data_IF_370723864493
#
_entry.id   IF_370723864493
#
_cell.length_a   1.000
_cell.length_b   1.000
_cell.length_c   1.000
_cell.angle_alpha   90.00
_cell.angle_beta   90.00
_cell.angle_gamma   90.00
#
_symmetry.space_group_name_H-M   'P 1'
#
loop_
_entity.id
_entity.type
_entity.pdbx_description
1 polymer ?
#
# COMPACT_ATOMS: atom_id res chain seq x y z
N UNK A 1 26.16 1.71 15.74
CA UNK A 1 25.42 0.32 16.59
C UNK A 1 24.47 -0.01 15.97
N UNK A 2 24.47 -1.54 15.85
CA UNK A 2 23.76 -2.28 15.35
C UNK A 2 22.41 -2.65 16.38
N UNK A 3 21.28 -2.07 16.10
CA UNK A 3 20.34 -1.60 16.78
C UNK A 3 19.82 -3.45 16.86
N UNK A 4 19.48 -3.62 16.27
CA UNK A 4 18.99 -5.50 15.78
C UNK A 4 20.09 -6.21 16.77
N UNK A 5 21.04 -6.31 16.53
CA UNK A 5 22.14 -6.97 17.06
C UNK A 5 21.67 -6.63 18.51
N UNK A 6 21.87 -5.48 19.37
CA UNK A 6 21.45 -5.12 20.76
C UNK A 6 20.25 -5.93 21.17
N UNK A 7 19.03 -5.76 19.85
CA UNK A 7 17.68 -6.00 20.67
C UNK A 7 18.02 -7.59 21.02
N UNK A 8 18.13 -8.42 19.95
CA UNK A 8 18.66 -10.09 19.89
C UNK A 8 19.12 -10.67 21.21
N UNK A 9 20.19 -10.19 22.18
CA UNK A 9 20.92 -10.22 22.84
C UNK A 9 19.99 -10.53 24.26
N UNK A 10 18.84 -9.65 24.94
CA UNK A 10 18.29 -9.66 25.77
C UNK A 10 16.79 -9.62 25.80
N UNK A 11 16.46 -9.43 24.48
CA UNK A 11 14.31 -9.96 24.07
C UNK A 11 14.49 -10.82 23.11
N UNK A 12 13.32 -10.88 23.40
CA UNK A 12 12.53 -12.16 22.27
C UNK A 12 12.09 -11.11 21.05
N UNK A 13 12.77 -10.91 19.62
CA UNK A 13 12.34 -10.53 19.01
C UNK A 13 11.54 -11.07 17.68
N UNK A 14 10.69 -10.65 17.15
CA UNK A 14 10.67 -11.05 15.88
C UNK A 14 10.09 -10.26 14.89
N UNK A 15 10.10 -9.90 13.28
CA UNK A 15 9.88 -9.44 12.23
C UNK A 15 8.95 -9.77 11.62
N UNK A 16 8.00 -8.60 10.95
CA UNK A 16 6.87 -9.18 10.10
C UNK A 16 6.46 -8.03 9.25
N UNK A 17 6.37 -8.26 7.84
CA UNK A 17 6.56 -8.12 6.70
C UNK A 17 5.25 -7.51 6.00
N UNK A 18 4.67 -6.53 6.03
CA UNK A 18 4.12 -6.10 5.13
C UNK A 18 4.09 -5.97 3.71
N UNK A 19 3.23 -6.98 2.95
CA UNK A 19 4.02 -6.48 1.04
C UNK A 19 2.62 -7.27 0.27
N UNK A 20 1.86 -7.05 -0.66
CA UNK A 20 1.05 -7.21 -1.01
C UNK A 20 1.07 -8.05 -2.40
N UNK A 21 2.40 -8.35 -3.15
CA UNK A 21 2.48 -9.40 -4.49
C UNK A 21 3.44 -8.86 -5.21
N UNK A 22 4.58 -9.41 -3.72
CA UNK A 22 5.57 -9.05 -4.85
C UNK A 22 6.29 -10.25 -5.39
N UNK A 23 5.27 -11.49 -5.50
CA UNK A 23 5.33 -12.59 -6.55
C UNK A 23 5.54 -12.31 -8.02
N UNK A 24 3.93 -11.47 -8.34
CA UNK A 24 3.99 -10.62 -9.56
C UNK A 24 5.10 -9.35 -9.58
N UNK A 25 5.43 -8.49 -9.02
CA UNK A 25 6.43 -7.64 -9.49
C UNK A 25 8.05 -8.28 -9.34
N UNK A 26 8.58 -8.96 -9.04
CA UNK A 26 9.73 -9.35 -8.23
C UNK A 26 10.03 -11.12 -8.54
N UNK A 27 8.81 -11.72 -8.72
CA UNK A 27 8.55 -13.10 -8.78
C UNK A 27 9.47 -13.80 -7.39
N UNK A 28 9.18 -13.20 -6.69
CA UNK A 28 9.67 -13.92 -5.34
C UNK A 28 8.33 -13.74 -4.01
N UNK A 29 8.03 -14.79 -3.47
CA UNK A 29 7.49 -15.30 -2.29
C UNK A 29 8.65 -15.32 -0.77
N UNK A 30 8.47 -15.63 -0.10
CA UNK A 30 9.11 -15.81 1.22
C UNK A 30 9.68 -14.38 1.90
N UNK A 31 9.25 -13.25 1.76
CA UNK A 31 9.80 -12.05 2.08
C UNK A 31 10.52 -12.02 3.12
N UNK A 32 9.69 -12.58 4.48
CA UNK A 32 10.42 -12.37 5.63
C UNK A 32 12.11 -12.78 5.75
N UNK A 33 12.06 -14.24 4.68
CA UNK A 33 13.73 -14.74 5.22
C UNK A 33 14.41 -13.62 4.39
N UNK A 34 14.15 -12.38 3.59
CA UNK A 34 15.03 -11.46 2.94
C UNK A 34 15.40 -10.27 4.46
N UNK A 35 15.35 -10.38 5.16
CA UNK A 35 15.46 -9.51 6.37
C UNK A 35 16.83 -9.80 6.65
N UNK A 36 17.43 -11.01 6.32
CA UNK A 36 18.86 -11.46 7.09
C UNK A 36 19.56 -10.72 5.80
N UNK A 37 19.11 -10.86 4.37
CA UNK A 37 19.92 -10.26 3.28
C UNK A 37 20.48 -8.47 3.62
N UNK A 38 19.67 -8.14 4.32
CA UNK A 38 19.85 -6.86 4.48
C UNK A 38 20.40 -6.61 6.37
N UNK A 39 20.68 -7.60 6.75
CA UNK A 39 21.55 -7.43 8.13
C UNK A 39 21.63 -8.73 8.66
N UNK A 40 22.96 -9.65 8.65
CA UNK A 40 22.77 -10.97 9.74
C UNK A 40 22.71 -10.89 11.05
N UNK A 41 21.99 -10.08 11.85
CA UNK A 41 21.66 -9.61 12.94
C UNK A 41 20.49 -10.96 12.87
N UNK A 42 19.64 -10.32 11.68
CA UNK A 42 18.15 -10.56 11.48
C UNK A 42 18.26 -13.08 11.69
N UNK A 43 19.72 -13.06 11.67
CA UNK A 43 19.60 -14.58 11.65
C UNK A 43 19.16 -15.47 12.84
N UNK A 44 18.31 -16.18 12.48
CA UNK A 44 17.52 -17.07 13.59
C UNK A 44 16.26 -15.78 13.96
N UNK A 45 15.87 -14.47 14.00
CA UNK A 45 14.66 -13.96 14.15
C UNK A 45 13.59 -14.63 13.50
N UNK A 46 12.35 -15.22 14.21
CA UNK A 46 11.34 -15.51 13.61
C UNK A 46 10.56 -14.40 12.30
N UNK A 47 10.28 -15.08 11.33
CA UNK A 47 9.60 -13.80 10.65
C UNK A 47 8.56 -14.54 9.54
N UNK A 48 7.33 -13.20 9.34
CA UNK A 48 6.17 -13.71 8.66
C UNK A 48 5.76 -12.38 7.86
N UNK A 49 5.41 -12.64 6.16
CA UNK A 49 4.50 -11.77 5.66
C UNK A 49 3.59 -11.98 6.23
N UNK A 50 3.03 -10.85 5.87
CA UNK A 50 1.24 -10.79 5.83
C UNK A 50 1.04 -9.89 4.81
N UNK A 51 -0.49 -10.07 4.18
CA UNK A 51 -0.76 -9.51 3.44
C UNK A 51 -2.40 -9.26 3.35
N UNK A 52 -2.97 -7.96 2.85
CA UNK A 52 -4.01 -7.19 2.56
C UNK A 52 -3.94 -6.42 1.82
N UNK A 53 -3.51 -6.56 1.21
CA UNK A 53 -3.53 -5.62 -0.64
C UNK A 53 -2.86 -4.28 0.19
N UNK A 54 -3.34 -3.36 0.08
CA UNK A 54 -2.60 -1.62 0.36
C UNK A 54 -2.51 -1.87 2.13
N UNK A 55 -3.29 -2.75 2.77
CA UNK A 55 -3.44 -2.42 4.39
C UNK A 55 -2.56 -3.77 4.83
N UNK A 56 -1.81 -4.13 3.99
CA UNK A 56 -0.85 -5.38 4.44
C UNK A 56 0.22 -4.82 5.33
N UNK A 57 0.93 -4.08 5.27
CA UNK A 57 1.45 -3.16 7.06
C UNK A 57 0.86 -2.73 8.17
N UNK A 58 -0.44 -2.33 7.68
CA UNK A 58 -1.97 -2.60 9.21
C UNK A 58 -1.95 -3.86 9.72
N UNK A 59 -2.48 -4.55 9.06
CA UNK A 59 -1.99 -6.23 9.40
C UNK A 59 -0.95 -6.87 9.93
N UNK A 60 0.04 -6.15 9.50
CA UNK A 60 1.88 -6.46 10.39
C UNK A 60 1.80 -5.85 11.31
N UNK A 61 1.09 -4.97 11.39
CA UNK A 61 1.08 -4.07 13.01
C UNK A 61 0.31 -4.55 14.11
N UNK A 62 -0.89 -5.07 13.49
CA UNK A 62 -1.86 -5.84 14.85
C UNK A 62 -1.10 -7.18 14.95
N UNK A 63 -0.99 -8.01 13.85
CA UNK A 63 -0.26 -9.49 14.62
C UNK A 63 0.79 -8.88 15.39
N UNK A 64 1.74 -8.10 15.69
CA UNK A 64 2.53 -7.81 16.26
C UNK A 64 2.52 -7.30 17.56
N UNK A 65 0.99 -6.01 17.72
CA UNK A 65 0.63 -5.36 18.65
C UNK A 65 0.15 -7.11 19.94
N UNK A 66 -0.72 -7.98 18.42
CA UNK A 66 -1.28 -8.99 19.67
C UNK A 66 -0.05 -10.23 19.87
N UNK A 67 1.14 -10.36 19.12
CA UNK A 67 2.02 -11.10 19.70
C UNK A 67 2.52 -10.50 20.90
N UNK A 68 2.72 -9.89 20.97
CA UNK A 68 3.69 -8.71 22.50
C UNK A 68 2.23 -8.43 23.59
N UNK A 69 0.93 -8.47 23.04
CA UNK A 69 0.05 -8.83 24.93
C UNK A 69 -0.20 -9.93 24.86
N UNK A 70 0.50 -11.50 23.95
CA UNK A 70 -0.14 -12.65 23.99
C UNK A 70 1.66 -12.77 25.10
N UNK A 71 2.78 -11.94 25.43
CA UNK A 71 3.57 -12.48 25.80
C UNK A 71 4.77 -13.16 25.08
N UNK A 72 4.57 -13.40 23.90
CA UNK A 72 4.88 -14.08 22.85
C UNK A 72 6.72 -13.20 22.53
N UNK A 73 6.12 -12.10 22.53
CA UNK A 73 7.49 -11.34 22.30
C UNK A 73 7.99 -10.37 22.54
N UNK A 74 8.84 -9.44 22.95
CA UNK A 74 9.26 -8.16 23.70
C UNK A 74 9.15 -7.01 22.53
N UNK A 75 9.93 -7.43 21.76
CA UNK A 75 9.70 -6.32 20.59
C UNK A 75 9.23 -7.14 19.13
N UNK A 76 8.70 -6.82 18.50
CA UNK A 76 8.42 -7.04 17.05
C UNK A 76 8.46 -6.03 15.92
N UNK A 77 9.56 -6.19 14.99
CA UNK A 77 9.64 -5.13 14.06
C UNK A 77 8.77 -5.37 13.18
N UNK A 78 8.04 -4.04 12.54
CA UNK A 78 7.61 -4.16 11.60
C UNK A 78 8.08 -3.22 10.03
N UNK A 79 8.01 -4.70 9.11
CA UNK A 79 8.67 -3.30 7.47
C UNK A 79 7.67 -3.88 6.08
N UNK A 80 7.52 -2.23 5.71
CA UNK A 80 6.20 -2.39 4.74
C UNK A 80 7.41 -2.09 3.84
N UNK A 81 7.00 -3.01 2.62
CA UNK A 81 7.62 -2.50 1.08
C UNK A 81 7.12 -3.30 -0.20
N UNK A 82 6.69 -2.01 -0.79
CA UNK A 82 6.43 -3.20 -2.40
C UNK A 82 7.66 -2.34 -3.27
N UNK A 83 7.96 -3.42 -4.54
CA UNK A 83 9.22 -3.08 -5.28
C UNK A 83 7.88 -2.82 -7.17
N UNK A 84 7.15 -1.88 -7.08
CA UNK A 84 6.26 -2.18 -8.32
C UNK A 84 7.04 -1.42 -9.78
N UNK A 85 8.45 -0.69 -9.28
CA UNK A 85 8.20 -0.58 -10.82
C UNK A 85 9.57 -1.50 -11.43
N UNK A 86 9.29 -2.22 -11.22
CA UNK A 86 10.26 -3.86 -12.44
C UNK A 86 9.21 -3.73 -13.74
N UNK A 87 8.27 -3.42 -13.73
CA UNK A 87 7.07 -4.01 -14.75
C UNK A 87 6.39 -2.58 -15.31
N UNK A 88 6.54 -2.80 -16.55
CA UNK A 88 5.25 -1.47 -17.07
C UNK A 88 4.31 -0.98 -16.07
N UNK A 89 3.53 0.02 -16.64
CA UNK A 89 2.81 0.82 -15.85
C UNK A 89 1.60 0.27 -15.95
N UNK A 90 1.15 -0.32 -16.93
CA UNK A 90 -0.24 -0.90 -17.44
C UNK A 90 0.08 -2.57 -16.84
N UNK A 91 1.05 -2.95 -17.01
CA UNK A 91 1.39 -4.08 -15.95
C UNK A 91 1.19 -4.07 -14.99
N UNK A 92 1.98 -2.82 -13.97
CA UNK A 92 1.55 -2.85 -12.67
C UNK A 92 0.25 -2.61 -12.29
N UNK A 93 -0.52 -1.90 -13.10
CA UNK A 93 -1.65 -1.63 -12.75
C UNK A 93 -2.72 -2.72 -13.03
N UNK A 94 -2.42 -3.41 -13.83
CA UNK A 94 -2.93 -4.93 -13.76
C UNK A 94 -3.08 -5.59 -12.33
N UNK A 95 -1.81 -5.65 -12.02
CA UNK A 95 -1.33 -6.29 -11.03
C UNK A 95 -1.84 -5.98 -9.71
N UNK A 96 -2.12 -5.00 -9.46
CA UNK A 96 -3.04 -3.87 -8.34
C UNK A 96 -4.35 -4.30 -9.08
N UNK A 97 -5.29 -4.66 -9.27
CA UNK A 97 -6.31 -5.19 -9.66
C UNK A 97 -6.97 -6.44 -9.02
N UNK A 98 -5.64 -7.05 -8.68
CA UNK A 98 -5.59 -7.93 -7.73
C UNK A 98 -6.01 -7.63 -6.46
N UNK A 99 -6.33 -6.95 -6.30
CA UNK A 99 -6.99 -6.05 -4.88
C UNK A 99 -8.42 -6.37 -4.87
N UNK A 100 -8.93 -6.50 -5.79
CA UNK A 100 -10.27 -6.64 -5.88
C UNK A 100 -10.47 -8.29 -6.54
N UNK A 101 -11.54 -8.42 -6.61
CA UNK A 101 -12.33 -9.88 -7.27
C UNK A 101 -11.93 -9.94 -8.98
N UNK A 102 -10.40 -10.27 -8.95
CA UNK A 102 -10.13 -9.78 -10.25
C UNK A 102 -10.75 -10.38 -11.54
N UNK A 103 -11.41 -11.61 -11.63
CA UNK A 103 -12.01 -11.95 -12.79
C UNK A 103 -13.37 -11.24 -12.88
N UNK A 104 -14.12 -10.71 -12.12
CA UNK A 104 -15.33 -10.12 -11.98
C UNK A 104 -15.16 -8.93 -12.29
N UNK A 105 -14.45 -8.26 -11.67
CA UNK A 105 -13.74 -6.82 -11.50
C UNK A 105 -12.83 -6.10 -12.51
N UNK A 106 -11.83 -6.91 -12.48
CA UNK A 106 -10.54 -6.12 -12.79
C UNK A 106 -9.95 -7.10 -14.12
N UNK A 107 -10.06 -8.29 -14.89
CA UNK A 107 -9.92 -8.83 -15.86
C UNK A 107 -10.55 -8.35 -17.47
N UNK A 108 -9.10 -7.59 -18.31
CA UNK A 108 -9.59 -6.91 -19.30
C UNK A 108 -9.95 -5.86 -19.12
N UNK A 109 -9.42 -5.22 -18.40
CA UNK A 109 -9.99 -3.48 -17.79
C UNK A 109 -8.25 -3.09 -17.86
N UNK A 110 -8.11 -2.31 -18.55
CA UNK A 110 -6.54 -0.98 -18.72
C UNK A 110 -6.97 -0.42 -17.44
N UNK A 111 -5.72 -0.65 -16.36
CA UNK A 111 -6.20 0.01 -15.29
C UNK A 111 -6.79 0.03 -14.28
N UNK A 112 -7.31 -1.42 -14.03
CA UNK A 112 -8.50 -1.45 -13.30
C UNK A 112 -8.54 -0.91 -11.78
N UNK A 113 -7.20 -1.09 -10.93
CA UNK A 113 -7.65 -0.32 -9.70
C UNK A 113 -7.77 1.34 -9.77
N UNK A 114 -7.57 2.37 -10.45
CA UNK A 114 -8.01 3.30 -10.28
C UNK A 114 -9.23 3.76 -10.64
N UNK A 115 -10.03 2.78 -12.18
CA UNK A 115 -11.40 2.77 -12.72
C UNK A 115 -12.66 2.30 -11.44
N UNK A 116 -11.82 1.61 -10.63
CA UNK A 116 -12.84 0.52 -9.78
C UNK A 116 -13.04 1.58 -8.11
N UNK A 117 -11.97 2.37 -8.35
CA UNK A 117 -12.20 3.79 -7.00
C UNK A 117 -13.36 4.84 -7.99
N UNK A 118 -13.34 4.96 -9.07
CA UNK A 118 -13.88 5.77 -10.09
C UNK A 118 -15.61 5.41 -10.10
N UNK A 119 -15.36 4.19 -10.29
CA UNK A 119 -16.87 3.51 -10.24
C UNK A 119 -17.44 3.57 -8.82
N UNK A 120 -16.63 3.49 -7.41
CA UNK A 120 -17.03 3.69 -6.28
C UNK A 120 -18.06 5.00 -6.32
N UNK A 121 -17.07 6.10 -6.58
CA UNK A 121 -17.72 7.38 -6.36
C UNK A 121 -18.71 7.18 -6.97
N UNK A 122 -19.46 6.76 -7.86
CA UNK A 122 -20.34 7.34 -9.03
C UNK A 122 -21.44 6.00 -8.23
N UNK A 123 -20.96 4.71 -7.81
CA UNK A 123 -22.10 4.13 -6.76
C UNK A 123 -22.16 5.06 -5.62
N UNK A 124 -21.35 5.51 -5.09
CA UNK A 124 -21.65 6.29 -4.05
C UNK A 124 -22.75 7.17 -3.88
N UNK A 125 -22.69 7.76 -5.61
CA UNK A 125 -24.08 9.23 -5.65
C UNK A 125 -25.01 8.10 -5.88
N UNK A 126 -25.17 7.31 -6.42
CA UNK A 126 -26.14 6.58 -6.48
C UNK A 126 -27.18 6.07 -5.60
N UNK A 127 -26.29 5.29 -4.75
CA UNK A 127 -26.92 4.94 -3.12
C UNK A 127 -27.25 6.19 -2.66
N UNK A 128 -27.07 7.16 -2.58
CA UNK A 128 -26.85 8.73 -1.38
C UNK A 128 -27.72 9.81 -2.61
N UNK A 129 -28.46 9.41 -3.18
CA UNK A 129 -29.07 10.25 -4.26
C UNK A 129 -29.46 11.86 -3.31
N UNK A 130 -29.88 11.97 -1.99
CA UNK A 130 -29.64 13.71 -1.06
C UNK A 130 -28.09 13.93 -1.42
N UNK A 131 -26.35 13.36 -1.68
CA UNK A 131 -25.46 14.06 -1.99
C UNK A 131 -25.74 14.93 -2.94
N UNK A 132 -25.12 16.12 -2.91
CA UNK A 132 -25.07 16.87 -3.69
C UNK A 132 -23.71 16.45 -3.91
N UNK A 133 -24.06 15.99 -5.71
CA UNK A 133 -22.75 15.51 -6.26
C UNK A 133 -21.93 16.51 -6.66
N UNK A 134 -21.94 17.84 -7.33
CA UNK A 134 -21.13 19.11 -6.91
C UNK A 134 -20.11 19.34 -6.26
N UNK A 135 -20.55 19.34 -5.18
CA UNK A 135 -19.83 19.43 -3.42
C UNK A 135 -19.70 17.76 -3.37
N UNK A 136 -19.79 16.85 -3.65
CA UNK A 136 -18.48 15.32 -3.88
C UNK A 136 -17.56 15.51 -4.19
N UNK A 137 -17.85 16.16 -6.07
CA UNK A 137 -16.72 16.00 -6.25
C UNK A 137 -15.85 17.11 -6.57
N UNK A 138 -15.81 18.08 -5.67
CA UNK A 138 -15.46 19.45 -5.37
C UNK A 138 -14.74 18.93 -4.16
N UNK A 139 -15.25 18.30 -3.38
CA UNK A 139 -14.21 17.75 -2.23
C UNK A 139 -13.17 16.46 -2.72
N UNK A 140 -13.10 15.67 -3.33
CA UNK A 140 -12.68 14.70 -4.06
C UNK A 140 -11.69 15.22 -4.76
N UNK A 141 -11.51 16.34 -5.48
CA UNK A 141 -10.50 17.03 -6.10
C UNK A 141 -10.01 18.14 -5.69
N UNK A 142 -10.15 18.59 -4.03
CA UNK A 142 -9.52 19.29 -3.62
C UNK A 142 -8.74 18.33 -2.52
N UNK A 143 -9.02 16.90 -1.80
CA UNK A 143 -8.22 16.26 -1.42
C UNK A 143 -7.31 15.84 -2.57
N UNK A 144 -6.85 15.74 -3.82
CA UNK A 144 -6.23 15.24 -4.81
C UNK A 144 -5.09 16.77 -4.58
N UNK A 145 -5.71 17.74 -5.26
CA UNK A 145 -4.88 18.79 -4.94
C UNK A 145 -4.07 19.05 -4.15
N UNK A 146 -4.62 19.09 -2.61
CA UNK A 146 -3.88 18.98 -1.12
C UNK A 146 -2.55 18.13 -0.99
N UNK A 147 -3.02 16.78 -1.31
CA UNK A 147 -2.30 15.63 -1.61
C UNK A 147 -1.30 15.72 -2.65
N UNK A 148 -1.35 16.30 -4.04
CA UNK A 148 0.04 16.61 -4.20
C UNK A 148 0.97 17.70 -3.87
N UNK A 149 0.37 19.15 -2.80
CA UNK A 149 0.70 19.67 -2.48
C UNK A 149 1.49 19.90 -0.98
N UNK A 150 1.20 18.74 -0.64
CA UNK A 150 1.94 17.97 0.97
C UNK A 150 2.82 17.40 0.08
N UNK A 151 2.86 16.55 -1.32
CA UNK A 151 3.63 15.70 -1.49
C UNK A 151 5.37 16.30 -2.04
N UNK A 152 4.84 17.62 -2.74
CA UNK A 152 5.99 18.97 -2.81
C UNK A 152 6.88 18.91 -1.65
N UNK A 153 6.21 19.35 -0.36
CA UNK A 153 6.85 19.91 0.84
C UNK A 153 7.34 18.01 1.78
N UNK A 154 7.60 16.90 1.18
CA UNK A 154 8.03 15.67 1.88
C UNK A 154 9.04 15.34 0.67
N UNK A 155 10.60 15.20 1.63
CA UNK A 155 11.67 14.94 0.90
C UNK A 155 11.66 13.50 -0.41
N UNK A 156 10.67 12.83 0.33
CA UNK A 156 10.70 11.40 0.36
C UNK A 156 9.89 11.06 -0.79
N UNK A 157 8.66 12.03 -0.85
CA UNK A 157 7.77 11.74 -1.71
C UNK A 157 8.01 11.24 -3.44
N UNK A 158 7.57 10.09 -3.77
CA UNK A 158 8.08 10.20 -4.99
C UNK A 158 7.26 11.11 -5.91
N UNK A 159 6.29 11.40 -5.68
CA UNK A 159 5.16 12.23 -6.07
C UNK A 159 5.74 13.48 -6.31
N UNK A 160 6.61 13.93 -5.37
CA UNK A 160 7.10 15.60 -5.01
C UNK A 160 7.25 16.70 -6.26
N UNK A 161 7.35 15.81 -7.68
CA UNK A 161 7.26 16.81 -8.61
C UNK A 161 6.45 16.83 -9.77
N UNK A 162 5.19 16.40 -8.84
CA UNK A 162 4.04 16.13 -9.68
C UNK A 162 3.12 17.38 -9.29
N UNK A 163 2.20 17.36 -10.37
CA UNK A 163 1.46 19.05 -9.89
C UNK A 163 -0.03 18.34 -10.05
N UNK A 164 -1.09 18.35 -9.42
CA UNK A 164 -2.49 19.01 -10.22
C UNK A 164 -3.22 19.95 -9.93
N UNK A 165 -3.29 20.99 -10.64
CA UNK A 165 -4.55 21.82 -10.41
C UNK A 165 -5.78 21.67 -10.13
N UNK A 166 -6.82 22.10 -9.38
CA UNK A 166 -7.76 22.01 -9.20
C UNK A 166 -9.06 21.90 -10.46
N UNK A 167 -8.33 22.77 -11.93
CA UNK A 167 -9.15 22.71 -12.93
C UNK A 167 -8.84 21.23 -13.59
N UNK A 168 -7.52 20.02 -13.06
CA UNK A 168 -7.08 19.30 -13.74
C UNK A 168 -8.31 17.81 -12.87
N UNK A 169 -8.05 18.35 -11.46
CA UNK A 169 -8.52 17.55 -10.71
C UNK A 169 -10.05 17.19 -11.08
N UNK A 170 -10.94 18.85 -11.27
CA UNK A 170 -12.43 18.20 -11.33
C UNK A 170 -12.54 17.94 -13.48
N UNK A 171 -11.62 17.80 -13.70
CA UNK A 171 -11.93 17.33 -15.74
C UNK A 171 -12.58 15.73 -15.68
N UNK A 172 -13.31 15.24 -15.84
CA UNK A 172 -13.99 14.08 -15.97
C UNK A 172 -13.30 14.12 -17.61
N UNK A 173 -12.63 13.07 -17.27
CA UNK A 173 -12.12 12.84 -18.54
C UNK A 173 -13.06 12.45 -19.59
N UNK A 174 -13.04 13.10 -21.14
CA UNK A 174 -13.77 12.28 -21.93
C UNK A 174 -13.23 10.65 -22.63
N UNK A 175 -14.17 10.03 -22.08
CA UNK A 175 -13.48 8.41 -22.60
C UNK A 175 -13.76 9.04 -24.20
N UNK A 176 -11.95 8.45 -24.83
CA UNK A 176 -11.98 8.44 -25.89
C UNK A 176 -11.33 6.62 -26.38
#
# INVERSE_FOLDING_TARGET
RNFVRELNGENRVACFVGNFIAEKYVDQGHLGAFLTEADPAFYGVPSARYEAACASSSVAIDAAATKIRADEYDVCIVVGWELMKTVESRVGGDYLGRAAYYDKEGRGIDLPFPKLFGKLADETLKKYPDLDERRYMDALAKISVVNYENAKRNPLAQTRKWFMSYEEATHRGTES
#
